data_IF_725513957175
#
_entry.id   IF_725513957175
#
_cell.length_a   1.000
_cell.length_b   1.000
_cell.length_c   1.000
_cell.angle_alpha   90.00
_cell.angle_beta   90.00
_cell.angle_gamma   90.00
#
_symmetry.space_group_name_H-M   'P 1'
#
loop_
_entity.id
_entity.type
_entity.pdbx_description
1 polymer ?
#
# COMPACT_ATOMS: atom_id res chain seq x y z
N UNK A 1 27.00 7.91 -4.24
CA UNK A 1 26.70 8.17 -3.11
C UNK A 1 25.29 8.42 -2.91
N UNK A 2 24.92 9.59 -3.89
CA UNK A 2 23.65 9.99 -4.26
C UNK A 2 22.42 9.06 -4.21
N UNK A 3 22.86 7.70 -4.91
CA UNK A 3 21.90 6.96 -5.37
C UNK A 3 21.76 6.11 -4.05
N UNK A 4 22.61 6.24 -3.13
CA UNK A 4 22.07 5.14 -1.71
C UNK A 4 20.95 5.26 -1.07
N UNK A 5 20.78 6.94 -1.12
CA UNK A 5 20.24 7.77 -0.18
C UNK A 5 18.77 7.26 -1.00
N UNK A 6 18.57 7.56 -2.54
CA UNK A 6 17.26 7.53 -3.34
C UNK A 6 16.84 6.02 -2.78
N UNK A 7 17.81 4.71 -3.03
CA UNK A 7 17.09 3.18 -2.82
C UNK A 7 16.45 3.18 -1.40
N UNK A 8 16.88 4.10 -0.09
CA UNK A 8 16.80 3.38 0.80
C UNK A 8 15.06 4.61 1.34
N UNK A 9 15.27 5.46 0.18
CA UNK A 9 13.61 6.26 1.03
C UNK A 9 12.57 5.39 -0.41
N UNK A 10 12.92 4.70 -1.28
CA UNK A 10 12.43 4.05 -2.27
C UNK A 10 11.89 2.49 -1.48
N UNK A 11 12.56 1.90 -0.70
CA UNK A 11 12.76 0.81 -0.27
C UNK A 11 11.45 1.70 1.44
N UNK A 12 11.85 1.78 1.77
CA UNK A 12 10.99 2.58 2.98
C UNK A 12 9.65 3.06 2.92
N UNK A 13 9.41 3.83 1.38
CA UNK A 13 8.04 4.12 1.07
C UNK A 13 7.32 2.73 0.91
N UNK A 14 8.33 1.91 -0.16
CA UNK A 14 7.56 0.30 -0.06
C UNK A 14 6.93 -0.24 1.01
N UNK A 15 7.52 -0.33 2.06
CA UNK A 15 7.89 -1.16 3.33
C UNK A 15 6.30 -0.87 3.88
N UNK A 16 6.15 1.03 3.85
CA UNK A 16 5.58 1.49 4.38
C UNK A 16 3.69 1.30 3.84
N UNK A 17 3.68 1.38 2.40
CA UNK A 17 2.66 1.02 1.46
C UNK A 17 2.01 -0.34 2.02
N UNK A 18 3.20 -1.41 1.62
CA UNK A 18 2.85 -2.73 2.11
C UNK A 18 2.05 -3.03 3.60
N UNK A 19 2.91 -2.39 4.54
CA UNK A 19 1.83 -2.37 5.73
C UNK A 19 0.95 -1.94 5.78
N UNK A 20 0.62 -1.09 5.18
CA UNK A 20 -0.44 0.01 5.32
C UNK A 20 -1.72 -0.98 4.29
N UNK A 21 -1.18 -1.83 3.36
CA UNK A 21 -2.08 -2.47 3.15
C UNK A 21 -2.38 -3.67 3.85
N UNK A 22 -1.77 -4.15 4.45
CA UNK A 22 -1.90 -5.42 5.34
C UNK A 22 -3.13 -4.97 6.19
N UNK A 23 -2.76 -3.40 7.23
CA UNK A 23 -3.74 -2.68 7.55
C UNK A 23 -5.39 -2.76 6.87
N UNK A 24 -5.17 -2.65 5.94
CA UNK A 24 -6.40 -2.08 5.16
C UNK A 24 -6.96 -3.55 4.97
N UNK A 25 -6.69 -4.68 4.34
CA UNK A 25 -6.81 -5.93 4.69
C UNK A 25 -7.25 -6.67 5.75
N UNK A 26 -6.57 -6.24 6.85
CA UNK A 26 -7.59 -6.28 8.36
C UNK A 26 -8.73 -5.64 8.28
N UNK A 27 -8.91 -4.34 8.37
CA UNK A 27 -9.89 -4.03 8.33
C UNK A 27 -11.49 -4.37 7.17
N UNK A 28 -11.22 -4.88 5.69
CA UNK A 28 -11.89 -6.27 5.42
C UNK A 28 -12.10 -6.59 5.80
N UNK A 29 -11.57 -7.60 6.50
CA UNK A 29 -11.95 -8.69 7.76
C UNK A 29 -13.39 -8.47 8.65
N UNK A 30 -13.37 -7.14 8.96
CA UNK A 30 -13.86 -6.49 9.85
C UNK A 30 -15.60 -6.75 9.26
N UNK A 31 -16.91 -7.65 9.79
CA UNK A 31 -17.58 -7.99 9.51
C UNK A 31 -18.86 -6.37 10.50
N UNK A 32 -18.28 -5.18 10.90
CA UNK A 32 -19.19 -4.47 10.82
C UNK A 32 -19.08 -3.44 9.62
N UNK A 33 -18.14 -3.72 8.44
CA UNK A 33 -18.04 -2.28 7.60
C UNK A 33 -19.28 -2.44 6.55
N UNK A 34 -19.31 -1.50 6.34
CA UNK A 34 -20.53 -1.64 5.20
C UNK A 34 -20.02 -1.50 3.19
N UNK A 35 -20.58 -2.14 3.01
CA UNK A 35 -20.67 -2.78 1.32
C UNK A 35 -20.03 -1.10 1.08
N UNK A 36 -20.20 0.04 1.02
CA UNK A 36 -19.53 0.75 0.49
C UNK A 36 -17.81 1.24 1.45
N UNK A 37 -17.71 1.05 2.33
CA UNK A 37 -16.63 1.10 3.55
C UNK A 37 -15.51 0.06 2.70
N UNK A 38 -16.33 -1.29 2.26
CA UNK A 38 -15.40 -2.45 1.79
C UNK A 38 -14.81 -1.77 0.16
N UNK A 39 -15.40 -1.33 -0.71
CA UNK A 39 -15.37 -0.90 -1.73
C UNK A 39 -13.96 -0.05 -1.28
N UNK A 40 -14.23 0.86 -1.01
CA UNK A 40 -13.39 2.44 -0.44
C UNK A 40 -12.25 1.42 -0.42
N UNK A 41 -11.82 0.43 0.81
CA UNK A 41 -10.39 -0.29 0.96
C UNK A 41 -10.33 -0.67 0.24
N UNK A 42 -10.99 -1.52 -0.64
CA UNK A 42 -10.07 -2.26 -2.21
C UNK A 42 -9.79 -1.47 -2.96
N UNK A 43 -10.32 -0.14 -3.06
CA UNK A 43 -9.81 0.51 -4.12
C UNK A 43 -8.20 1.50 -3.21
N UNK A 44 -8.09 1.95 -2.04
CA UNK A 44 -7.04 2.14 -1.49
C UNK A 44 -5.94 0.61 -1.58
N UNK A 45 -6.36 -0.23 -1.28
CA UNK A 45 -5.61 -1.59 -1.41
C UNK A 45 -5.14 -1.54 -2.92
N UNK A 46 -5.71 -1.47 -4.41
CA UNK A 46 -5.46 -1.57 -5.48
C UNK A 46 -4.11 -0.40 -5.65
N UNK A 47 -4.60 0.80 -5.29
CA UNK A 47 -4.08 1.75 -5.14
C UNK A 47 -2.27 1.68 -4.86
N UNK A 48 -2.69 1.54 -3.77
CA UNK A 48 -0.92 0.77 -2.78
C UNK A 48 -0.10 -0.07 -4.16
N UNK A 49 -0.90 -1.36 -3.98
CA UNK A 49 -0.53 -2.10 -5.17
C UNK A 49 0.22 -1.49 -6.41
N UNK A 50 -0.84 -0.85 -6.74
CA UNK A 50 -0.34 -0.14 -7.88
C UNK A 50 0.71 0.99 -7.95
N UNK A 51 1.28 1.49 -6.98
CA UNK A 51 2.47 2.15 -6.47
C UNK A 51 3.55 1.67 -6.15
N UNK A 52 3.63 0.75 -5.21
CA UNK A 52 4.18 -0.28 -5.23
C UNK A 52 5.01 -0.82 -6.63
N UNK A 53 4.19 -1.57 -7.82
CA UNK A 53 4.38 -1.63 -8.94
C UNK A 53 5.35 -1.10 -10.00
N UNK A 54 5.10 0.21 -9.46
CA UNK A 54 5.48 2.00 -10.59
C UNK A 54 6.63 2.02 -9.79
N UNK A 55 6.73 1.66 -8.76
CA UNK A 55 8.46 1.98 -7.77
C UNK A 55 9.18 0.83 -8.03
N UNK A 56 8.77 -0.35 -8.17
CA UNK A 56 9.54 -1.46 -8.53
C UNK A 56 10.19 -1.42 -9.61
N UNK A 57 9.42 -1.00 -11.02
CA UNK A 57 9.94 -1.31 -12.03
C UNK A 57 10.92 -0.45 -12.50
N UNK A 58 10.95 0.79 -11.82
CA UNK A 58 12.36 1.62 -11.54
C UNK A 58 13.55 0.71 -10.96
#
# INVERSE_FOLDING_TARGET
>A
MKQHGKRLRQEGAIKRTEASIVTYEEQLKNSNNSNEMNKLIKRKIERAKTTISNTKIK
#
